data_IF_350641441254
#
_entry.id   IF_350641441254
#
_cell.length_a   1.000
_cell.length_b   1.000
_cell.length_c   1.000
_cell.angle_alpha   90.00
_cell.angle_beta   90.00
_cell.angle_gamma   90.00
#
_symmetry.space_group_name_H-M   'P 1'
#
loop_
_entity.id
_entity.type
_entity.pdbx_description
1 polymer ?
#
# COMPACT_ATOMS: atom_id res chain seq x y z
N UNK A 1 9.69 -14.94 10.68
CA UNK A 1 8.59 -14.41 9.60
C UNK A 1 8.80 -12.72 9.95
N UNK A 2 8.26 -12.73 10.92
CA UNK A 2 7.47 -11.58 11.77
C UNK A 2 8.81 -10.49 12.53
N UNK A 3 9.49 -10.36 12.32
CA UNK A 3 10.59 -9.60 12.76
C UNK A 3 11.28 -8.89 11.38
N UNK A 4 11.30 -10.44 10.46
CA UNK A 4 11.63 -9.54 8.88
C UNK A 4 10.88 -8.48 8.46
N UNK A 5 9.67 -8.76 8.72
CA UNK A 5 8.51 -7.61 8.35
C UNK A 5 8.29 -6.44 9.41
N UNK A 6 8.76 -6.62 10.48
CA UNK A 6 8.52 -5.14 11.60
C UNK A 6 9.70 -4.31 10.83
N UNK A 7 11.12 -4.97 10.99
CA UNK A 7 12.16 -3.83 10.74
C UNK A 7 12.63 -3.76 9.00
N UNK A 8 11.80 -4.63 8.06
CA UNK A 8 12.05 -4.36 6.84
C UNK A 8 13.23 -4.73 6.22
N UNK A 9 13.59 -6.25 6.39
CA UNK A 9 14.93 -7.50 5.73
C UNK A 9 15.09 -7.73 4.53
N UNK A 10 15.41 -6.92 3.68
CA UNK A 10 15.24 -7.23 2.25
C UNK A 10 16.16 -7.98 2.13
N UNK A 11 17.12 -8.71 3.03
CA UNK A 11 17.69 -10.31 2.13
C UNK A 11 16.91 -11.37 2.50
N UNK A 12 15.63 -11.14 3.59
CA UNK A 12 15.07 -11.86 3.82
C UNK A 12 14.01 -12.31 2.49
N UNK A 13 12.81 -10.73 1.76
CA UNK A 13 12.37 -10.57 1.00
C UNK A 13 12.81 -11.11 -0.29
N UNK A 14 13.79 -10.86 -0.38
CA UNK A 14 14.67 -10.81 -1.72
C UNK A 14 14.58 -12.46 -2.11
N UNK A 15 15.04 -13.00 -0.66
CA UNK A 15 15.04 -14.62 -0.95
C UNK A 15 13.83 -15.43 -0.92
N UNK A 16 13.05 -14.41 -0.20
CA UNK A 16 11.42 -15.24 -0.58
C UNK A 16 10.94 -14.84 -2.07
N UNK A 17 11.45 -13.58 -2.42
CA UNK A 17 10.89 -13.38 -3.56
C UNK A 17 11.10 -14.06 -4.99
N UNK A 18 12.61 -14.53 -4.48
CA UNK A 18 12.98 -15.46 -5.53
C UNK A 18 12.41 -17.28 -5.57
N UNK A 19 12.39 -17.49 -4.23
CA UNK A 19 11.99 -18.26 -4.10
C UNK A 19 10.47 -18.88 -4.57
N UNK A 20 9.49 -17.80 -4.06
CA UNK A 20 8.50 -17.90 -5.03
C UNK A 20 8.20 -17.59 -6.80
N UNK A 21 9.11 -17.38 -7.01
CA UNK A 21 10.05 -17.37 -8.64
C UNK A 21 8.96 -16.29 -8.98
N UNK A 22 9.42 -15.92 -10.77
CA UNK A 22 8.94 -15.05 -11.10
C UNK A 22 7.25 -15.11 -11.64
N UNK A 23 6.73 -16.16 -11.82
CA UNK A 23 5.34 -16.59 -12.13
C UNK A 23 4.54 -16.40 -10.90
N UNK A 24 5.06 -16.71 -9.73
CA UNK A 24 4.07 -16.67 -8.44
C UNK A 24 3.99 -15.22 -7.93
N UNK A 25 5.10 -14.38 -8.24
CA UNK A 25 5.05 -12.95 -8.41
C UNK A 25 4.45 -12.06 -9.19
N UNK A 26 4.63 -12.13 -10.40
CA UNK A 26 3.79 -11.93 -11.63
C UNK A 26 2.25 -11.95 -11.24
N UNK A 27 1.88 -13.46 -11.14
CA UNK A 27 0.65 -13.78 -10.94
C UNK A 27 -0.33 -12.34 -9.07
N UNK A 28 0.40 -12.63 -8.33
CA UNK A 28 0.13 -11.83 -7.03
C UNK A 28 0.16 -10.55 -7.41
N UNK A 29 1.03 -9.78 -8.59
CA UNK A 29 1.15 -8.15 -8.78
C UNK A 29 0.21 -8.21 -9.62
N UNK A 30 -0.34 -9.22 -10.42
CA UNK A 30 -1.56 -9.02 -11.20
C UNK A 30 -2.63 -9.09 -10.35
N UNK A 31 -2.79 -9.91 -9.21
CA UNK A 31 -4.00 -10.18 -8.70
C UNK A 31 -4.36 -9.20 -7.62
N UNK A 32 -3.17 -8.20 -7.63
CA UNK A 32 -3.18 -6.43 -7.30
C UNK A 32 -3.63 -5.35 -7.86
N UNK A 33 -3.53 -5.50 -9.30
CA UNK A 33 -3.84 -5.01 -10.60
C UNK A 33 -2.73 -4.04 -11.17
N UNK A 34 -1.29 -4.83 -10.97
CA UNK A 34 -0.45 -3.93 -12.04
C UNK A 34 -0.14 -4.59 -13.23
N UNK A 35 0.20 -4.11 -13.81
CA UNK A 35 0.45 -3.90 -15.44
C UNK A 35 -1.30 -3.91 -16.19
N UNK A 36 -2.05 -3.38 -15.35
CA UNK A 36 -3.41 -3.02 -15.93
C UNK A 36 -3.62 -1.69 -16.21
N UNK A 37 -3.15 -1.44 -17.60
CA UNK A 37 -3.24 0.20 -17.95
C UNK A 37 -4.71 0.03 -18.31
N UNK A 38 -5.63 -0.20 -18.34
CA UNK A 38 -7.30 -0.32 -18.47
C UNK A 38 -7.91 0.39 -17.30
N UNK A 39 -7.36 0.88 -15.98
CA UNK A 39 -7.96 1.43 -15.07
C UNK A 39 -7.93 3.00 -15.07
N UNK A 40 -9.02 3.38 -14.66
CA UNK A 40 -10.00 4.47 -15.05
C UNK A 40 -10.95 4.81 -14.20
N UNK A 41 -11.03 6.04 -13.30
CA UNK A 41 -11.41 6.51 -12.36
C UNK A 41 -11.52 8.19 -11.88
N UNK A 42 -12.64 8.83 -12.99
CA UNK A 42 -13.52 8.17 -13.86
C UNK A 42 -12.18 8.53 -15.08
N UNK A 43 -11.30 8.80 -15.24
CA UNK A 43 -9.92 9.38 -16.35
C UNK A 43 -9.30 8.05 -16.26
N UNK A 44 -8.10 7.91 -16.89
CA UNK A 44 -6.84 7.05 -17.30
C UNK A 44 -6.34 7.42 -15.94
N UNK A 45 -5.95 6.16 -15.10
CA UNK A 45 -4.66 5.65 -14.30
C UNK A 45 -3.32 5.79 -14.84
N UNK A 46 -2.60 5.94 -14.02
CA UNK A 46 -0.98 5.60 -14.58
C UNK A 46 -1.00 4.46 -14.09
N UNK A 47 -0.54 3.02 -14.85
CA UNK A 47 -0.15 1.82 -14.43
C UNK A 47 0.93 1.48 -14.02
N UNK A 48 0.48 1.01 -12.58
CA UNK A 48 1.83 0.34 -11.96
C UNK A 48 2.06 -0.81 -12.54
N UNK A 49 3.36 -0.75 -12.38
CA UNK A 49 4.07 -1.91 -13.26
C UNK A 49 5.36 -3.12 -12.60
N UNK A 50 5.19 -4.00 -12.74
CA UNK A 50 5.97 -5.15 -12.34
C UNK A 50 6.59 -5.71 -13.69
N UNK A 51 8.04 -6.05 -13.80
CA UNK A 51 8.48 -6.81 -14.70
C UNK A 51 8.12 -8.20 -14.34
N UNK A 52 8.20 -8.96 -16.16
CA UNK A 52 7.79 -10.16 -15.94
C UNK A 52 9.20 -11.03 -16.42
N UNK A 53 9.75 -10.56 -17.14
CA UNK A 53 10.89 -10.83 -17.97
C UNK A 53 11.98 -10.54 -17.21
N UNK A 54 12.55 -11.40 -16.01
CA UNK A 54 13.44 -10.54 -14.83
C UNK A 54 14.47 -11.81 -14.75
N UNK A 55 15.47 -11.72 -14.49
CA UNK A 55 16.95 -13.09 -13.78
C UNK A 55 16.51 -13.27 -12.09
N UNK A 56 16.75 -13.98 -11.37
CA UNK A 56 17.15 -14.37 -10.16
C UNK A 56 17.16 -13.00 -9.28
N UNK A 57 18.54 -12.20 -9.49
CA UNK A 57 18.79 -10.72 -9.23
C UNK A 57 17.89 -9.72 -9.38
N UNK A 58 17.45 -9.43 -10.52
CA UNK A 58 16.45 -8.66 -10.73
C UNK A 58 14.90 -8.79 -10.04
N UNK A 59 14.78 -10.46 -10.04
CA UNK A 59 13.47 -10.38 -9.71
C UNK A 59 13.88 -10.09 -7.58
N UNK A 60 14.92 -10.76 -7.52
CA UNK A 60 15.49 -10.30 -5.63
C UNK A 60 14.99 -8.60 -5.56
N UNK A 61 15.69 -7.76 -6.51
CA UNK A 61 15.53 -6.53 -6.10
C UNK A 61 13.99 -6.05 -6.30
N UNK A 62 13.33 -6.53 -7.69
CA UNK A 62 11.80 -6.15 -7.78
C UNK A 62 10.86 -6.76 -6.34
N UNK A 63 11.52 -7.66 -5.86
CA UNK A 63 10.65 -8.54 -4.56
C UNK A 63 11.05 -7.56 -3.28
N UNK A 64 11.78 -6.55 -3.52
CA UNK A 64 11.95 -5.31 -2.04
C UNK A 64 11.57 -3.67 -2.70
N UNK A 65 10.99 -3.69 -3.85
CA UNK A 65 10.63 -2.81 -4.40
C UNK A 65 11.50 -1.85 -5.50
N UNK A 66 12.40 -2.63 -5.81
CA UNK A 66 13.51 -1.86 -6.51
C UNK A 66 13.55 -2.35 -8.43
N UNK A 67 14.43 -2.12 -8.57
CA UNK A 67 14.81 -2.11 -10.43
C UNK A 67 13.59 -1.95 -11.15
N UNK A 68 12.69 -2.30 -12.06
CA UNK A 68 11.27 -2.09 -12.50
C UNK A 68 10.15 -2.18 -12.22
N UNK A 69 10.14 -2.11 -10.92
CA UNK A 69 8.74 -2.25 -10.02
C UNK A 69 8.46 -0.90 -9.77
N UNK A 70 7.42 -0.31 -10.62
CA UNK A 70 6.94 1.08 -10.14
C UNK A 70 5.33 0.87 -9.32
N UNK A 71 4.82 2.01 -8.62
CA UNK A 71 3.61 1.78 -7.57
C UNK A 71 3.16 3.13 -8.53
N UNK A 72 1.63 3.30 -8.43
CA UNK A 72 1.15 4.46 -7.93
C UNK A 72 0.47 4.62 -6.63
N UNK A 73 0.48 5.56 -5.71
CA UNK A 73 -0.19 5.94 -4.23
C UNK A 73 -1.53 5.30 -3.85
N UNK A 74 -2.49 5.31 -5.79
CA UNK A 74 -3.49 4.77 -5.44
C UNK A 74 -3.80 3.33 -5.31
N UNK A 75 -2.87 2.90 -6.55
CA UNK A 75 -2.03 1.18 -6.55
C UNK A 75 -2.06 0.46 -4.99
N UNK A 76 -1.08 0.96 -4.36
CA UNK A 76 -0.65 0.56 -3.24
C UNK A 76 -1.65 1.07 -1.67
N UNK A 77 -2.53 2.00 -2.01
CA UNK A 77 -3.80 1.91 -0.96
C UNK A 77 -4.42 1.15 -1.33
N UNK A 78 -5.07 0.90 -2.35
CA UNK A 78 -6.05 -0.30 -2.87
C UNK A 78 -5.35 -2.03 -2.40
N UNK A 79 -3.52 -2.43 -2.27
CA UNK A 79 -2.96 -3.33 -1.57
C UNK A 79 -3.44 -3.42 -0.19
N UNK A 80 -3.14 -1.85 0.79
CA UNK A 80 -3.65 -2.00 1.80
C UNK A 80 -5.08 -2.20 2.08
N UNK A 81 -5.81 -1.50 1.46
CA UNK A 81 -7.42 -2.02 1.55
C UNK A 81 -7.53 -3.47 1.74
N UNK A 82 -6.73 -4.02 -0.02
CA UNK A 82 -7.37 -5.25 0.05
C UNK A 82 -7.29 -6.49 1.78
N UNK A 83 -5.50 -5.98 1.78
CA UNK A 83 -5.09 -6.45 3.39
C UNK A 83 -5.94 -6.26 4.26
N UNK A 84 -6.37 -5.22 3.95
CA UNK A 84 -7.61 -4.69 5.74
C UNK A 84 -9.04 -5.65 5.26
N UNK A 85 -9.27 -5.64 4.42
CA UNK A 85 -10.56 -6.12 3.78
C UNK A 85 -10.60 -7.81 3.27
N UNK A 86 -9.91 -8.51 4.11
CA UNK A 86 -9.68 -9.90 3.57
C UNK A 86 -9.64 -10.37 3.05
N UNK A 87 -8.26 -9.63 1.56
CA UNK A 87 -7.95 -10.19 0.70
C UNK A 87 -8.74 -10.00 -0.90
N UNK A 88 -9.45 -8.72 -0.27
CA UNK A 88 -10.50 -8.70 -1.27
C UNK A 88 -9.96 -7.44 -2.00
N UNK A 89 -9.85 -6.88 -3.19
CA UNK A 89 -9.17 -6.11 -3.92
C UNK A 89 -10.54 -5.48 -4.44
N UNK A 90 -11.21 -4.35 -4.35
CA UNK A 90 -12.14 -3.50 -4.75
C UNK A 90 -11.94 -2.88 -5.48
N UNK A 91 -12.97 -2.45 -7.30
CA UNK A 91 -12.85 -1.31 -7.57
C UNK A 91 -13.07 -0.03 -6.90
N UNK A 92 -12.26 0.97 -7.43
CA UNK A 92 -12.34 2.00 -6.50
C UNK A 92 -13.04 3.21 -7.30
N UNK A 93 -13.65 4.01 -6.58
CA UNK A 93 -14.68 4.89 -7.42
C UNK A 93 -14.01 6.40 -7.09
N UNK A 94 -14.30 7.76 -7.48
CA UNK A 94 -14.13 8.79 -7.06
C UNK A 94 -15.62 9.77 -7.13
N UNK A 95 -16.78 9.20 -7.48
CA UNK A 95 -17.85 9.67 -7.60
C UNK A 95 -18.57 8.71 -7.02
N UNK A 96 -19.52 9.30 -5.78
CA UNK A 96 -20.37 8.51 -5.09
C UNK A 96 -21.91 8.37 -5.63
N UNK A 97 -22.07 9.61 -5.86
CA UNK A 97 -23.49 10.23 -6.68
C UNK A 97 -23.52 11.67 -7.52
N UNK A 98 -24.48 11.09 -8.45
CA UNK A 98 -24.68 12.24 -9.08
C UNK A 98 -26.05 12.86 -8.77
N UNK A 99 -26.57 14.22 -8.67
CA UNK A 99 -27.83 14.77 -8.03
C UNK A 99 -28.48 15.70 -9.40
N UNK A 100 -29.82 15.70 -9.38
CA UNK A 100 -30.27 16.94 -9.93
C UNK A 100 -30.17 18.34 -9.71
N UNK A 101 -30.33 19.39 -9.62
CA UNK A 101 -30.40 20.76 -9.20
C UNK A 101 -31.38 20.45 -7.80
N UNK A 102 -32.59 19.59 -7.68
CA UNK A 102 -33.65 19.92 -6.42
C UNK A 102 -32.96 18.44 -5.83
N UNK A 103 -31.67 18.12 -5.66
CA UNK A 103 -31.27 17.17 -4.82
C UNK A 103 -31.62 16.06 -5.00
N UNK A 104 -32.42 15.57 -5.81
CA UNK A 104 -32.61 13.67 -6.20
C UNK A 104 -31.57 13.47 -7.18
N UNK A 105 -31.27 11.90 -6.40
CA UNK A 105 -30.34 10.73 -6.93
C UNK A 105 -30.66 10.74 -8.27
N UNK A 106 -29.88 11.10 -9.13
CA UNK A 106 -29.93 10.51 -10.45
C UNK A 106 -29.31 9.01 -11.15
N UNK A 107 -27.60 9.05 -10.70
CA UNK A 107 -26.72 7.65 -10.83
C UNK A 107 -26.50 7.65 -9.57
N UNK A 108 -25.51 6.21 -8.65
CA UNK A 108 -24.77 5.84 -7.74
C UNK A 108 -23.56 5.17 -7.82
N UNK A 109 -22.51 5.27 -7.59
CA UNK A 109 -21.47 4.14 -7.74
C UNK A 109 -21.65 2.40 -8.15
N UNK A 110 -22.91 1.90 -7.27
CA UNK A 110 -23.43 0.72 -7.78
C UNK A 110 -22.63 -0.03 -7.20
N UNK A 111 -22.93 -1.63 -7.24
CA UNK A 111 -22.44 -2.76 -7.07
C UNK A 111 -20.36 -3.25 -7.98
N UNK A 112 -19.50 -2.98 -7.62
CA UNK A 112 -18.43 -2.78 -8.46
C UNK A 112 -17.26 -4.23 -8.03
N UNK A 113 -16.96 -4.92 -9.43
CA UNK A 113 -16.25 -6.05 -9.37
C UNK A 113 -15.51 -5.91 -8.22
N UNK A 114 -15.56 -7.56 -7.53
CA UNK A 114 -14.62 -7.45 -6.52
C UNK A 114 -13.55 -8.73 -6.98
N UNK A 115 -12.17 -8.71 -6.60
CA UNK A 115 -10.96 -9.75 -6.57
C UNK A 115 -10.30 -10.10 -5.54
N UNK A 116 -10.59 -11.45 -5.78
CA UNK A 116 -9.56 -12.08 -4.49
C UNK A 116 -8.05 -11.96 -4.87
N UNK A 117 -7.12 -11.03 -4.13
CA UNK A 117 -6.10 -11.00 -4.62
C UNK A 117 -5.24 -12.01 -3.46
N UNK A 118 -5.32 -12.49 -2.24
CA UNK A 118 -5.72 -13.38 -1.50
C UNK A 118 -6.40 -14.31 -0.97
N UNK A 119 -6.08 -15.53 0.37
CA UNK A 119 -7.07 -15.89 1.17
C UNK A 119 -6.94 -15.11 2.13
N UNK A 120 -8.62 -15.40 3.02
CA UNK A 120 -8.23 -14.84 4.03
C UNK A 120 -7.68 -14.56 5.58
N UNK A 121 -7.30 -15.95 5.58
CA UNK A 121 -5.84 -16.11 6.26
C UNK A 121 -4.91 -15.62 6.06
N UNK A 122 -4.63 -15.64 4.67
CA UNK A 122 -3.36 -15.07 4.14
C UNK A 122 -3.25 -13.09 4.95
N UNK A 123 -4.75 -13.06 4.35
CA UNK A 123 -4.86 -11.52 4.83
C UNK A 123 -4.73 -11.25 5.82
N UNK A 124 -5.42 -12.13 7.00
CA UNK A 124 -5.60 -11.85 8.56
C UNK A 124 -3.74 -11.76 9.25
N UNK A 125 -3.16 -12.89 8.67
CA UNK A 125 -1.56 -12.98 8.69
C UNK A 125 -0.83 -11.72 8.37
N UNK A 126 -1.02 -11.13 7.42
CA UNK A 126 -0.24 -9.95 6.90
C UNK A 126 -0.86 -8.65 7.70
N UNK A 127 -2.26 -8.59 8.21
CA UNK A 127 -2.65 -7.60 9.27
C UNK A 127 -1.65 -7.12 10.17
N UNK A 128 -2.01 -9.02 10.93
CA UNK A 128 -0.79 -8.83 12.29
C UNK A 128 0.39 -8.40 11.90
N UNK A 129 1.34 -8.84 11.06
CA UNK A 129 2.42 -8.19 10.65
C UNK A 129 2.45 -6.98 10.59
N UNK A 130 1.65 -6.33 9.77
CA UNK A 130 1.49 -4.97 9.49
C UNK A 130 1.07 -4.27 10.94
N UNK A 131 0.15 -4.75 11.82
CA UNK A 131 0.14 -4.30 12.97
C UNK A 131 1.76 -3.87 14.10
N UNK A 132 2.49 -5.30 14.19
CA UNK A 132 3.09 -5.62 14.10
C UNK A 132 4.95 -3.85 13.96
N UNK A 133 4.82 -3.76 12.64
CA UNK A 133 5.81 -2.49 12.06
C UNK A 133 5.17 -1.07 13.08
N UNK A 134 4.03 -1.23 13.21
CA UNK A 134 3.18 -0.10 14.15
C UNK A 134 3.58 -0.20 15.66
N UNK A 135 3.48 -1.02 15.82
CA UNK A 135 3.17 -1.51 17.83
C UNK A 135 5.21 -1.70 17.95
N UNK A 136 5.68 -2.42 17.01
CA UNK A 136 7.12 -2.82 17.49
C UNK A 136 8.66 -2.12 16.27
N UNK A 137 7.90 -1.94 15.05
CA UNK A 137 8.65 -1.56 14.35
C UNK A 137 8.87 0.35 13.47
N UNK A 138 9.53 -0.23 12.65
CA UNK A 138 9.85 0.78 11.58
C UNK A 138 8.76 1.74 11.53
N UNK A 139 6.97 1.80 11.95
CA UNK A 139 6.19 2.60 11.29
C UNK A 139 5.41 3.03 13.01
N UNK A 140 6.22 3.17 13.84
CA UNK A 140 5.56 3.65 14.92
C UNK A 140 4.77 4.93 15.07
N UNK A 141 5.39 5.87 14.52
CA UNK A 141 4.81 7.22 14.26
C UNK A 141 3.64 6.88 13.65
N UNK A 142 2.55 6.03 13.05
CA UNK A 142 1.82 5.63 12.83
C UNK A 142 0.57 5.36 13.53
N UNK A 143 0.72 5.64 14.55
CA UNK A 143 0.10 4.78 15.80
C UNK A 143 -0.84 5.80 16.43
N UNK A 144 -2.00 5.13 16.77
CA UNK A 144 -3.14 5.81 17.17
C UNK A 144 -3.92 5.24 18.40
N UNK A 145 -3.85 6.12 19.79
CA UNK A 145 -4.58 5.78 20.75
C UNK A 145 -5.97 5.65 20.45
N UNK A 146 -6.22 4.44 20.83
CA UNK A 146 -8.14 3.80 20.81
C UNK A 146 -8.12 2.97 19.42
N UNK A 147 -7.37 2.85 18.83
CA UNK A 147 -7.43 2.52 17.30
C UNK A 147 -6.55 1.26 16.93
N UNK A 148 -6.62 0.09 16.12
CA UNK A 148 -5.90 -1.01 15.63
C UNK A 148 -5.00 0.10 14.34
N UNK A 149 -3.79 0.14 14.20
CA UNK A 149 -3.56 0.60 12.65
C UNK A 149 -1.93 -0.75 12.31
N UNK A 150 -2.49 -0.66 11.25
CA UNK A 150 -1.19 -1.66 10.82
C UNK A 150 -0.76 -0.94 9.59
N UNK A 151 0.16 -1.46 9.36
CA UNK A 151 1.30 -0.53 8.23
C UNK A 151 2.72 -1.35 7.74
N UNK A 152 3.15 -0.14 6.57
CA UNK A 152 4.37 -0.65 5.64
C UNK A 152 4.93 0.29 5.75
N UNK A 153 6.23 1.15 6.09
CA UNK A 153 7.22 1.53 5.90
C UNK A 153 7.82 1.01 4.45
N UNK A 154 8.17 1.95 3.29
CA UNK A 154 9.38 1.79 2.03
C UNK A 154 9.86 3.26 2.30
N UNK A 155 11.32 2.79 2.11
CA UNK A 155 12.18 3.51 1.40
C UNK A 155 12.56 3.52 -0.06
N UNK A 156 12.48 3.98 -0.90
CA UNK A 156 12.92 4.29 -2.32
C UNK A 156 14.00 5.11 -2.96
N UNK A 157 15.06 4.49 -3.69
CA UNK A 157 15.92 4.84 -3.93
C UNK A 157 15.96 5.82 -5.03
N UNK A 158 16.17 7.11 -5.16
CA UNK A 158 16.48 7.91 -6.28
C UNK A 158 17.31 8.38 -6.92
N UNK A 159 17.53 8.75 -8.13
CA UNK A 159 18.74 8.95 -8.49
C UNK A 159 19.83 8.02 -9.30
N UNK A 160 20.78 8.24 -9.83
CA UNK A 160 21.54 7.59 -10.64
C UNK A 160 22.90 7.49 -9.06
N UNK A 161 23.17 6.23 -9.06
CA UNK A 161 23.97 6.32 -7.58
C UNK A 161 23.46 6.39 -6.41
N UNK A 162 22.04 6.55 -6.82
CA UNK A 162 21.00 6.96 -4.94
C UNK A 162 21.55 8.49 -4.75
N UNK A 163 21.84 9.26 -6.21
CA UNK A 163 22.57 10.56 -6.07
C UNK A 163 21.17 11.49 -5.63
N UNK A 164 20.24 11.32 -6.06
CA UNK A 164 18.58 11.91 -5.16
C UNK A 164 18.27 11.29 -4.20
N UNK A 165 17.36 12.49 -3.33
CA UNK A 165 16.88 11.89 -2.66
C UNK A 165 15.91 11.35 -2.37
N UNK A 166 15.85 10.35 -1.46
CA UNK A 166 14.94 8.98 -1.70
C UNK A 166 13.08 9.65 -1.32
N UNK A 167 12.56 8.08 -1.93
CA UNK A 167 11.12 9.12 -1.96
C UNK A 167 10.76 7.73 -0.55
N UNK A 168 10.00 8.53 0.70
CA UNK A 168 9.38 8.37 1.63
C UNK A 168 7.59 7.32 1.54
N UNK A 169 7.80 6.21 1.56
CA UNK A 169 6.23 6.04 1.71
C UNK A 169 6.32 5.13 2.36
N UNK A 170 4.45 5.39 2.93
CA UNK A 170 4.42 4.35 4.11
C UNK A 170 2.61 4.17 3.49
N UNK A 171 1.83 2.37 3.37
CA UNK A 171 1.13 2.61 3.43
C UNK A 171 0.43 2.25 4.72
N UNK A 172 -1.41 2.33 4.61
CA UNK A 172 -1.85 1.38 6.12
C UNK A 172 -3.22 1.74 5.90
N UNK A 173 -3.73 0.82 7.50
CA UNK A 173 -4.99 0.66 7.52
C UNK A 173 -5.53 1.34 9.06
N UNK A 174 -6.19 1.45 8.96
CA UNK A 174 -7.04 1.70 10.67
C UNK A 174 -8.36 1.36 10.77
N UNK A 175 -8.36 1.02 11.92
CA UNK A 175 -9.73 -0.05 12.75
C UNK A 175 -9.80 1.00 13.96
N UNK A 176 -11.09 1.54 13.86
CA UNK A 176 -11.44 2.11 15.61
C UNK A 176 -11.60 1.13 16.47
N UNK A 177 -11.47 1.25 17.81
CA UNK A 177 -11.57 0.78 18.98
C UNK A 177 -12.67 -0.02 19.54
N UNK A 178 -14.03 0.50 18.38
CA UNK A 178 -15.35 0.13 18.37
C UNK A 178 -15.66 -0.72 17.62
N UNK A 179 -14.84 -0.45 16.19
CA UNK A 179 -15.63 -0.96 14.45
C UNK A 179 -14.79 -2.10 14.54
N UNK A 180 -15.57 -3.55 13.81
CA UNK A 180 -15.63 -4.62 13.35
C UNK A 180 -14.41 -5.36 12.67
N UNK A 181 -14.40 -3.89 11.53
CA UNK A 181 -13.87 -3.70 10.56
C UNK A 181 -12.91 -2.51 10.27
N UNK A 182 -11.46 -2.61 9.65
CA UNK A 182 -11.33 -1.63 9.13
C UNK A 182 -11.66 -0.12 8.32
N UNK A 183 -12.18 0.89 8.51
CA UNK A 183 -12.75 2.02 8.11
C UNK A 183 -11.88 3.12 7.06
N UNK A 184 -10.51 2.81 7.50
CA UNK A 184 -9.68 3.79 6.26
C UNK A 184 -8.41 2.84 5.75
N UNK A 185 -7.88 2.86 4.71
CA UNK A 185 -6.57 2.54 4.06
C UNK A 185 -5.38 3.93 3.47
N UNK A 186 -4.94 3.87 3.85
CA UNK A 186 -3.70 4.75 3.37
C UNK A 186 -2.52 4.36 2.51
N UNK A 187 -2.22 5.02 1.14
CA UNK A 187 -0.85 5.43 1.09
C UNK A 187 -0.26 7.03 0.71
N UNK A 188 0.74 6.93 1.56
CA UNK A 188 1.30 8.20 1.52
C UNK A 188 2.59 8.15 0.67
N UNK A 189 3.38 8.88 -0.18
CA UNK A 189 4.36 9.39 -0.90
C UNK A 189 4.91 10.32 -0.42
N UNK A 190 6.02 10.59 -0.37
CA UNK A 190 6.42 12.01 0.01
C UNK A 190 7.88 11.91 -0.90
N UNK A 191 7.83 12.82 -1.95
CA UNK A 191 8.99 13.60 -2.49
C UNK A 191 9.16 15.12 -2.29
N UNK A 192 10.17 15.17 -1.31
CA UNK A 192 11.08 16.58 -1.37
C UNK A 192 12.27 16.52 -1.63
N UNK A 193 12.62 17.11 -2.15
CA UNK A 193 13.81 17.81 -3.34
C UNK A 193 14.71 18.17 -1.99
N UNK A 194 14.25 19.01 -1.02
CA UNK A 194 15.31 20.23 -0.25
C UNK A 194 15.34 19.50 1.12
N UNK A 195 14.60 18.68 1.69
CA UNK A 195 14.94 17.97 2.98
C UNK A 195 15.79 16.95 3.18
N UNK A 196 16.46 17.47 4.47
CA UNK A 196 17.27 16.76 4.93
C UNK A 196 17.65 15.25 4.74
N UNK A 197 18.35 14.73 3.72
CA UNK A 197 17.94 12.97 3.62
C UNK A 197 18.02 11.92 4.55
N UNK A 198 18.81 12.41 5.90
CA UNK A 198 18.87 11.29 6.88
C UNK A 198 17.20 11.32 7.88
N UNK A 199 16.26 12.37 7.54
CA UNK A 199 14.85 13.03 7.80
C UNK A 199 14.10 11.77 6.83
N UNK A 200 13.71 11.77 5.95
CA UNK A 200 13.33 10.96 5.02
C UNK A 200 13.19 9.98 4.86
N UNK A 201 11.84 9.29 5.35
CA UNK A 201 11.44 7.94 5.43
C UNK A 201 10.21 7.33 5.80
N UNK A 202 10.18 6.64 5.84
CA UNK A 202 8.63 5.57 5.39
C UNK A 202 7.64 6.13 6.80
N UNK A 203 8.67 5.72 8.20
CA UNK A 203 8.29 5.86 8.87
C UNK A 203 8.18 7.08 9.88
N UNK A 204 9.63 8.40 9.08
CA UNK A 204 9.35 9.33 9.82
C UNK A 204 8.67 10.66 9.16
N UNK A 205 8.42 10.48 7.73
CA UNK A 205 7.96 11.38 7.19
C UNK A 205 6.52 11.35 7.19
N UNK A 206 6.07 9.82 5.89
CA UNK A 206 5.02 9.25 5.35
C UNK A 206 4.30 8.82 6.33
N UNK A 207 4.78 7.86 7.64
CA UNK A 207 3.69 7.37 8.94
C UNK A 207 3.43 8.55 9.58
N UNK A 208 3.48 9.89 9.94
CA UNK A 208 2.95 11.10 10.33
C UNK A 208 1.86 11.87 9.83
N UNK A 209 1.62 11.65 8.37
CA UNK A 209 0.83 12.13 7.62
C UNK A 209 -0.14 10.94 7.04
N UNK A 210 0.17 10.06 7.36
CA UNK A 210 -1.15 9.20 7.02
C UNK A 210 -1.82 8.38 8.30
N UNK A 211 -1.49 9.01 9.96
CA UNK A 211 -1.71 9.32 10.66
C UNK A 211 -2.92 10.59 10.70
N UNK A 212 -2.55 11.02 10.50
CA UNK A 212 -3.03 12.54 10.34
C UNK A 212 -4.59 12.08 9.82
N UNK A 213 -4.18 11.56 8.41
CA UNK A 213 -5.63 11.00 7.83
C UNK A 213 -6.44 9.88 8.19
N UNK A 214 -5.69 8.91 8.94
CA UNK A 214 -6.55 7.94 9.44
C UNK A 214 -7.46 8.54 10.75
N UNK A 215 -6.83 9.35 11.55
CA UNK A 215 -7.42 10.00 12.93
C UNK A 215 -8.51 10.38 12.56
N UNK A 216 -8.01 11.50 11.38
CA UNK A 216 -9.41 12.02 10.44
C UNK A 216 -10.74 11.48 10.17
N UNK A 217 -10.52 10.28 9.71
CA UNK A 217 -11.42 9.48 9.18
C UNK A 217 -12.11 8.10 10.64
N UNK A 218 -11.50 8.68 11.27
CA UNK A 218 -11.62 7.27 12.95
C UNK A 218 -13.08 8.57 13.51
N UNK A 219 -12.34 10.14 13.39
CA UNK A 219 -13.53 11.14 14.79
C UNK A 219 -14.17 11.08 13.77
N UNK A 220 -14.79 10.92 12.09
CA UNK A 220 -16.23 11.13 11.49
C UNK A 220 -17.11 10.44 11.61
#
# INVERSE_FOLDING_TARGET
MREAFVWSCNTVFAKLGVTTGVAGMRATAASFGFNDAGVRIPFRVAPSTFDTSVDRAQLALSSIGQYNTRATPLQMAMVAAAVAGGGQVRAPYLVERTTRAGGGTVSTAGSRPVRRAMLPTTASRLRELMRGVVEDGTGRNAAIPGAIVGGKTGTAQHGLGNSGTPYAWFISWAQGGRDLEARVAVAVVVEDAAANRREISGGGTAAPIARAVMEAVLKS
#
